data_IF_454022331348
#
_entry.id   IF_454022331348
#
_cell.length_a   1.000
_cell.length_b   1.000
_cell.length_c   1.000
_cell.angle_alpha   90.00
_cell.angle_beta   90.00
_cell.angle_gamma   90.00
#
_symmetry.space_group_name_H-M   'P 1'
#
loop_
_entity.id
_entity.type
_entity.pdbx_description
1 polymer ?
#
# COMPACT_ATOMS: atom_id res chain seq x y z
N UNK A 1 9.69 6.94 -4.79
CA UNK A 1 8.96 6.29 -3.48
C UNK A 1 7.83 6.03 -2.53
N UNK A 2 6.86 5.46 -2.78
CA UNK A 2 5.40 5.52 -2.60
C UNK A 2 5.54 4.68 -1.06
N UNK A 3 4.71 5.02 -0.42
CA UNK A 3 4.09 4.30 0.93
C UNK A 3 3.37 2.73 0.20
N UNK A 4 3.52 1.99 0.60
CA UNK A 4 2.77 0.39 0.21
C UNK A 4 2.09 0.71 1.89
N UNK A 5 0.29 -0.06 1.50
CA UNK A 5 -0.36 0.59 2.41
C UNK A 5 -0.82 -0.90 2.20
N UNK A 6 -1.30 -1.12 4.21
CA UNK A 6 -1.31 -2.85 4.43
C UNK A 6 -3.09 -3.21 4.02
N UNK A 7 -3.57 -4.13 3.84
CA UNK A 7 -4.74 -4.76 3.48
C UNK A 7 -5.88 -4.53 4.11
N UNK A 8 -5.63 -4.43 5.42
CA UNK A 8 -6.51 -3.63 6.65
C UNK A 8 -6.18 -2.38 6.58
N UNK A 9 -6.24 -1.21 6.16
CA UNK A 9 -6.13 -0.08 5.43
C UNK A 9 -7.17 0.54 5.00
N UNK A 10 -8.04 1.02 5.39
CA UNK A 10 -9.28 1.81 4.85
C UNK A 10 -8.74 2.45 3.48
N UNK A 11 -9.29 1.91 2.47
CA UNK A 11 -9.51 3.27 0.95
C UNK A 11 -9.42 4.59 1.44
N UNK A 12 -10.60 5.56 2.24
CA UNK A 12 -10.11 6.18 2.48
C UNK A 12 -8.90 7.09 2.72
N UNK A 13 -8.22 5.76 4.10
CA UNK A 13 -6.64 6.53 4.30
C UNK A 13 -5.73 6.69 3.02
N UNK A 14 -5.85 6.11 1.59
CA UNK A 14 -5.08 6.20 0.56
C UNK A 14 -5.66 7.58 0.01
N UNK A 15 -7.11 7.78 -0.32
CA UNK A 15 -7.32 8.92 -0.87
C UNK A 15 -7.00 10.22 -0.07
N UNK A 16 -7.22 10.02 1.29
CA UNK A 16 -6.42 11.36 1.94
C UNK A 16 -5.35 11.71 1.73
N UNK A 17 -4.33 10.77 1.73
CA UNK A 17 -2.40 10.67 1.58
C UNK A 17 -2.88 11.65 -0.13
N UNK A 18 -3.53 10.74 -1.05
CA UNK A 18 -2.95 11.09 -2.35
C UNK A 18 -3.47 12.42 -2.43
N UNK A 19 -4.61 13.04 -1.90
CA UNK A 19 -4.80 14.49 -2.12
C UNK A 19 -4.18 15.03 -1.19
N UNK A 20 -3.50 14.91 -0.36
CA UNK A 20 -2.20 15.76 -0.01
C UNK A 20 -0.85 15.52 -0.94
N UNK A 21 -1.08 14.69 -1.56
CA UNK A 21 0.27 14.92 -2.73
C UNK A 21 0.94 13.93 -2.45
N UNK A 22 0.89 12.59 -1.22
CA UNK A 22 1.74 11.81 -0.61
C UNK A 22 1.07 10.67 -1.91
N UNK A 23 2.47 10.04 -2.07
CA UNK A 23 2.25 8.56 -3.30
C UNK A 23 1.71 7.54 -2.44
N UNK A 24 0.95 6.82 -2.98
CA UNK A 24 0.77 5.91 -1.92
C UNK A 24 0.26 4.41 -3.12
N UNK A 25 0.48 3.10 -2.40
CA UNK A 25 0.18 1.93 -2.78
C UNK A 25 -0.86 1.03 -1.84
N UNK A 26 -1.70 -0.06 -2.17
CA UNK A 26 -2.39 -0.61 -1.33
C UNK A 26 -2.53 -2.07 -2.10
N UNK A 27 -1.89 -2.70 -0.60
CA UNK A 27 -2.19 -4.20 -0.84
C UNK A 27 -3.51 -4.88 -2.18
N UNK A 28 -4.49 -3.77 -1.75
CA UNK A 28 -6.04 -3.98 -1.87
C UNK A 28 -5.65 -3.80 -3.79
N UNK A 29 -5.46 -3.37 -4.15
CA UNK A 29 -4.94 -2.53 -5.64
C UNK A 29 -3.73 -3.36 -6.25
N UNK A 30 -3.15 -3.48 -5.82
CA UNK A 30 -1.68 -4.66 -6.39
C UNK A 30 -1.78 -6.42 -6.22
N UNK A 31 -2.94 -6.61 -5.65
CA UNK A 31 -3.28 -7.93 -5.96
C UNK A 31 -2.90 -8.72 -4.60
N UNK A 32 -2.44 -8.19 -3.33
CA UNK A 32 -1.39 -8.38 -2.28
C UNK A 32 -2.68 -8.60 -1.80
N UNK A 33 -4.10 -8.78 -1.36
CA UNK A 33 -4.85 -9.58 -0.53
C UNK A 33 -4.75 -10.44 -0.30
N UNK A 34 -4.69 -11.19 1.37
CA UNK A 34 -4.34 -12.13 1.47
C UNK A 34 -3.07 -13.02 1.50
N UNK A 35 -2.02 -11.71 0.91
CA UNK A 35 -0.54 -12.26 0.80
C UNK A 35 0.44 -12.49 2.24
N UNK A 36 1.02 -13.40 2.56
CA UNK A 36 1.87 -13.19 3.47
C UNK A 36 2.38 -11.85 3.88
N UNK A 37 2.61 -11.45 5.36
CA UNK A 37 3.42 -10.24 5.64
C UNK A 37 4.43 -10.17 5.26
N UNK A 38 5.38 -11.36 5.02
CA UNK A 38 6.70 -11.11 4.23
C UNK A 38 6.72 -10.75 2.53
N UNK A 39 5.55 -11.42 1.54
CA UNK A 39 5.66 -10.82 0.99
C UNK A 39 5.07 -9.18 0.76
N UNK A 40 4.26 -8.64 1.52
CA UNK A 40 3.76 -7.42 1.71
C UNK A 40 5.07 -6.53 1.47
N UNK A 41 5.79 -7.29 2.50
CA UNK A 41 7.02 -6.14 2.94
C UNK A 41 7.88 -6.11 1.89
N UNK A 42 7.97 -7.54 1.12
CA UNK A 42 9.07 -7.34 -0.21
C UNK A 42 8.57 -6.23 -1.26
N UNK A 43 7.01 -6.39 -1.63
CA UNK A 43 6.50 -5.37 -2.39
C UNK A 43 6.97 -4.31 -1.94
N UNK A 44 6.71 -3.64 -0.57
CA UNK A 44 7.28 -2.22 -0.04
C UNK A 44 8.75 -1.76 -0.14
N UNK A 45 9.50 -2.86 -0.04
CA UNK A 45 11.23 -2.81 -0.14
C UNK A 45 11.10 -2.28 -1.87
N UNK A 46 10.52 -2.81 -2.62
CA UNK A 46 10.62 -2.67 -4.16
C UNK A 46 10.11 -0.81 -4.49
N UNK A 47 9.26 -0.44 -4.17
CA UNK A 47 8.75 0.73 -4.16
C UNK A 47 9.79 2.27 -3.70
N UNK A 48 10.64 1.80 -3.39
CA UNK A 48 12.02 2.14 -2.56
C UNK A 48 12.65 3.68 -4.01
#
# INVERSE_FOLDING_TARGET
>A
MAIALDERVSQAIAKGLRVRGIDVTMSSEEGLIGASDEEQLAYALLQR
#
